data_IF_963101702245
#
_entry.id   IF_963101702245
#
_cell.length_a   1.000
_cell.length_b   1.000
_cell.length_c   1.000
_cell.angle_alpha   90.00
_cell.angle_beta   90.00
_cell.angle_gamma   90.00
#
_symmetry.space_group_name_H-M   'P 1'
#
loop_
_entity.id
_entity.type
_entity.pdbx_description
1 polymer ?
#
# COMPACT_ATOMS: atom_id res chain seq x y z
N UNK A 1 -6.18 2.39 10.20
CA UNK A 1 -6.00 1.00 10.08
C UNK A 1 -5.36 0.92 9.07
N UNK A 2 -3.89 0.00 8.49
CA UNK A 2 -3.62 -0.66 6.71
C UNK A 2 -5.51 -0.97 6.51
N UNK A 3 -5.34 -0.24 5.48
CA UNK A 3 -6.95 -0.70 4.35
C UNK A 3 -6.23 0.08 3.07
N UNK A 4 -7.47 -0.35 2.48
CA UNK A 4 -7.59 -0.07 0.80
C UNK A 4 -7.99 1.47 0.88
N UNK A 5 -9.14 1.68 1.66
CA UNK A 5 -9.20 3.63 2.12
C UNK A 5 -7.58 4.62 2.42
N UNK A 6 -7.17 3.65 3.25
CA UNK A 6 -5.63 4.61 3.80
C UNK A 6 -4.73 4.61 2.53
N UNK A 7 -4.37 3.57 2.20
CA UNK A 7 -3.85 3.52 0.69
C UNK A 7 -4.53 4.15 -0.36
N UNK A 8 -5.43 4.99 -0.70
CA UNK A 8 -6.56 5.59 -1.56
C UNK A 8 -5.46 6.87 -0.76
N UNK A 9 -6.09 7.22 0.11
CA UNK A 9 -5.95 8.66 0.75
C UNK A 9 -4.27 9.13 0.62
N UNK A 10 -3.43 7.90 0.64
CA UNK A 10 -1.87 8.42 0.13
C UNK A 10 -2.08 8.81 -0.83
N UNK A 11 -2.35 7.89 -2.00
CA UNK A 11 -2.83 8.14 -3.26
C UNK A 11 -2.89 9.45 -3.70
N UNK A 12 -4.25 9.96 -3.28
CA UNK A 12 -4.61 11.22 -3.34
C UNK A 12 -3.61 12.64 -2.70
N UNK A 13 -2.89 11.99 -2.09
CA UNK A 13 -2.20 13.04 -0.99
C UNK A 13 -0.65 12.74 -2.26
N UNK A 14 0.29 12.00 -2.58
CA UNK A 14 1.32 11.94 -3.43
C UNK A 14 1.02 11.90 -4.91
N UNK A 15 0.21 11.23 -5.41
CA UNK A 15 0.03 10.92 -6.54
C UNK A 15 -1.16 11.61 -7.42
N UNK A 16 -1.43 12.41 -7.40
CA UNK A 16 -2.59 13.10 -7.63
C UNK A 16 -2.23 14.06 -9.18
N UNK A 17 -1.37 14.28 -9.06
CA UNK A 17 -0.48 14.69 -10.90
C UNK A 17 -0.97 13.30 -11.65
N UNK A 18 -1.36 12.39 -11.49
CA UNK A 18 -0.92 11.09 -12.37
C UNK A 18 -2.81 10.84 -12.36
N UNK A 19 -2.98 10.28 -14.35
CA UNK A 19 -4.29 9.99 -14.20
C UNK A 19 -4.16 8.74 -13.98
N UNK A 20 -3.53 8.24 -14.22
CA UNK A 20 -3.66 6.65 -13.89
C UNK A 20 -2.63 6.23 -12.34
N UNK A 21 -2.94 5.60 -11.83
CA UNK A 21 -2.28 4.78 -10.44
C UNK A 21 -2.46 3.35 -10.21
N UNK A 22 -1.45 2.78 -9.41
CA UNK A 22 -2.40 1.68 -9.07
C UNK A 22 -2.31 1.26 -7.49
N UNK A 23 -2.83 1.00 -6.69
CA UNK A 23 -3.25 0.16 -5.36
C UNK A 23 -2.64 -1.63 -4.93
N UNK A 24 -2.07 -1.69 -5.21
CA UNK A 24 -1.16 -3.40 -5.02
C UNK A 24 -1.97 -3.77 -3.80
N UNK A 25 -2.53 -4.62 -3.55
CA UNK A 25 -2.70 -5.76 -2.80
C UNK A 25 -1.91 -6.17 -2.32
N UNK A 26 -1.06 -6.57 -1.27
CA UNK A 26 0.13 -7.34 -0.89
C UNK A 26 -0.21 -8.32 0.67
N UNK A 27 0.19 -9.86 0.67
CA UNK A 27 -0.26 -10.17 1.51
C UNK A 27 1.09 -10.31 2.73
N UNK A 28 0.30 -10.52 3.96
CA UNK A 28 1.42 -10.24 5.07
C UNK A 28 2.48 -11.27 4.99
N UNK A 29 4.12 -10.93 5.14
CA UNK A 29 5.21 -11.98 5.45
C UNK A 29 6.04 -11.56 5.85
N UNK A 30 6.86 -12.33 6.62
CA UNK A 30 8.05 -11.74 7.87
C UNK A 30 8.87 -10.60 6.89
N UNK A 31 9.06 -10.46 5.91
CA UNK A 31 10.44 -9.14 5.84
C UNK A 31 8.93 -7.99 5.84
N UNK A 32 7.72 -7.83 6.20
CA UNK A 32 6.98 -6.71 7.02
C UNK A 32 7.52 -6.71 8.30
N UNK A 33 7.26 -4.83 8.48
CA UNK A 33 7.59 -4.85 9.92
C UNK A 33 6.48 -3.32 9.80
N UNK A 34 6.27 -3.34 11.18
CA UNK A 34 5.22 -2.25 11.36
C UNK A 34 5.94 -0.99 11.76
N UNK A 35 6.21 0.16 11.54
CA UNK A 35 7.13 1.02 11.71
C UNK A 35 6.97 1.11 13.11
N UNK A 36 5.55 1.65 13.50
CA UNK A 36 5.24 2.38 14.94
C UNK A 36 5.91 1.18 15.61
N UNK A 37 5.61 -0.13 15.95
CA UNK A 37 6.05 -1.34 17.12
C UNK A 37 7.70 -1.37 16.84
N UNK A 38 8.33 -1.29 15.73
CA UNK A 38 9.87 -1.31 15.62
C UNK A 38 10.49 0.45 16.44
N UNK A 39 10.16 1.17 15.98
CA UNK A 39 10.72 2.67 16.10
C UNK A 39 10.36 2.88 17.11
N UNK A 40 8.96 2.43 17.89
CA UNK A 40 8.07 3.21 18.82
C UNK A 40 8.15 4.58 18.93
N UNK A 41 8.45 5.25 20.01
CA UNK A 41 8.12 7.17 20.21
C UNK A 41 9.51 7.53 19.43
N UNK A 42 10.41 7.05 18.21
CA UNK A 42 11.23 7.56 17.45
C UNK A 42 10.40 7.93 16.21
N UNK A 43 9.30 6.84 15.84
CA UNK A 43 8.44 6.88 14.59
C UNK A 43 8.54 8.21 14.19
N UNK A 44 8.41 8.52 12.88
CA UNK A 44 9.08 9.96 12.58
C UNK A 44 7.11 10.59 12.29
N UNK A 45 6.50 9.51 11.54
CA UNK A 45 4.85 9.71 10.95
C UNK A 45 4.19 8.57 11.65
N UNK A 46 3.93 8.92 12.71
CA UNK A 46 3.50 7.33 13.28
C UNK A 46 1.56 7.57 12.98
N UNK A 47 1.09 8.80 12.77
CA UNK A 47 -0.51 8.70 12.04
C UNK A 47 -0.23 7.83 10.90
N UNK A 48 0.88 7.61 10.61
CA UNK A 48 0.40 6.49 8.54
C UNK A 48 0.07 5.32 9.21
N UNK A 49 0.25 4.75 10.19
CA UNK A 49 0.42 3.49 10.17
C UNK A 49 1.06 2.48 9.04
N UNK A 50 2.52 2.86 9.17
CA UNK A 50 2.95 2.27 7.66
C UNK A 50 3.48 0.92 8.57
N UNK A 51 3.62 -0.36 7.21
CA UNK A 51 4.03 -1.11 7.71
C UNK A 51 5.25 -1.16 6.16
N UNK A 52 6.27 -1.21 6.48
CA UNK A 52 7.46 -1.95 5.52
C UNK A 52 7.74 -2.75 5.18
N UNK A 53 8.27 -3.36 3.55
CA UNK A 53 8.55 -4.43 3.20
C UNK A 53 10.47 -4.52 3.12
N UNK A 54 11.19 -5.29 4.42
CA UNK A 54 12.14 -5.17 3.82
C UNK A 54 12.77 -5.91 2.70
N UNK A 55 13.86 -5.05 1.61
CA UNK A 55 13.95 -5.73 0.55
C UNK A 55 13.03 -6.01 -0.57
N UNK A 56 12.09 -5.02 -0.07
CA UNK A 56 11.01 -4.89 -1.31
C UNK A 56 9.88 -6.12 -1.20
N UNK A 57 9.04 -6.18 -2.05
CA UNK A 57 8.16 -6.55 -1.98
C UNK A 57 7.72 -7.55 -3.32
N UNK A 58 8.54 -8.82 -3.88
CA UNK A 58 8.41 -9.82 -4.29
C UNK A 58 7.11 -9.95 -4.55
N UNK A 59 6.87 -10.58 -6.13
CA UNK A 59 6.07 -10.94 -7.10
C UNK A 59 4.82 -11.51 -6.92
N UNK A 60 5.42 -12.17 -6.12
CA UNK A 60 4.55 -13.66 -5.41
C UNK A 60 3.86 -13.29 -3.97
N UNK A 61 4.42 -12.63 -3.26
CA UNK A 61 3.36 -11.28 -2.32
C UNK A 61 2.20 -10.76 -2.67
N UNK A 62 2.02 -10.18 -4.06
CA UNK A 62 1.16 -9.59 -4.44
C UNK A 62 0.28 -10.12 -4.93
N UNK A 63 -0.84 -9.98 -4.38
CA UNK A 63 -2.14 -10.81 -4.42
C UNK A 63 -2.93 -10.23 -5.41
N UNK A 64 -2.67 -8.99 -6.08
CA UNK A 64 -3.16 -8.66 -7.34
C UNK A 64 -3.52 -6.71 -6.93
N UNK A 65 -4.18 -5.62 -7.62
CA UNK A 65 -4.17 -4.40 -8.15
C UNK A 65 -5.30 -4.03 -8.01
N UNK A 66 -6.00 -3.16 -7.50
CA UNK A 66 -6.70 -2.26 -8.24
C UNK A 66 -6.10 -0.82 -9.29
N UNK A 67 -6.91 -0.59 -10.35
CA UNK A 67 -6.30 0.49 -11.09
C UNK A 67 -7.40 1.86 -10.60
N UNK A 68 -6.57 3.31 -10.63
CA UNK A 68 -7.05 4.17 -10.45
C UNK A 68 -6.78 5.07 -11.45
N UNK A 69 -8.32 5.71 -11.91
CA UNK A 69 -8.01 6.43 -12.67
C UNK A 69 -8.67 8.06 -12.57
N UNK A 70 -7.64 9.01 -12.66
CA UNK A 70 -8.20 10.53 -12.22
C UNK A 70 -8.63 10.31 -10.91
N UNK A 71 -8.13 9.56 -9.95
CA UNK A 71 -8.43 9.79 -8.36
C UNK A 71 -9.87 8.25 -7.93
N UNK A 72 -10.28 7.90 -9.03
CA UNK A 72 -11.25 6.98 -9.12
C UNK A 72 -11.19 5.67 -8.64
N UNK A 73 -11.20 4.79 -7.82
CA UNK A 73 -10.91 3.51 -7.26
C UNK A 73 -11.38 2.21 -8.36
N UNK A 74 -11.45 1.59 -9.85
CA UNK A 74 -11.83 0.74 -10.45
C UNK A 74 -12.56 -0.48 -9.77
N UNK A 75 -13.90 -0.77 -9.91
CA UNK A 75 -14.27 -1.52 -8.84
C UNK A 75 -13.68 -2.94 -8.97
N UNK A 76 -12.95 -3.52 -10.01
CA UNK A 76 -12.59 -4.49 -10.41
C UNK A 76 -10.98 -4.75 -9.98
N UNK A 77 -10.92 -5.65 -8.43
CA UNK A 77 -9.47 -6.19 -8.51
C UNK A 77 -8.93 -7.25 -9.46
N UNK A 78 -7.80 -7.16 -9.93
CA UNK A 78 -7.06 -7.40 -10.72
C UNK A 78 -6.25 -8.23 -9.94
N UNK A 79 -6.41 -9.63 -10.47
CA UNK A 79 -5.60 -11.01 -9.70
C UNK A 79 -4.74 -11.01 -10.13
N UNK A 80 -3.03 -11.34 -9.59
CA UNK A 80 -2.41 -11.76 -9.65
C UNK A 80 -2.49 -13.13 -9.64
N UNK A 81 -1.58 -13.82 -11.09
CA UNK A 81 -2.08 -15.11 -11.55
C UNK A 81 -0.66 -16.20 -11.14
N UNK A 82 0.60 -16.00 -10.28
CA UNK A 82 1.36 -16.39 -9.44
C UNK A 82 0.57 -16.76 -8.23
#
# INVERSE_FOLDING_TARGET
>A
SLSLRSAHLAGQSILSGYSTYYIYVIATAPNMFNVNDVLGVYSPHPYEQEVSALGGIPYSQIYGWYRVNFGVIDERLHRNRE
#
